data_IF_549836987903
#
_entry.id   IF_549836987903
#
_cell.length_a   1.000
_cell.length_b   1.000
_cell.length_c   1.000
_cell.angle_alpha   90.00
_cell.angle_beta   90.00
_cell.angle_gamma   90.00
#
_symmetry.space_group_name_H-M   'P 1'
#
loop_
_entity.id
_entity.type
_entity.pdbx_description
1 polymer ?
#
# COMPACT_ATOMS: atom_id res chain seq x y z
N UNK A 1 24.92 -4.14 17.49
CA UNK A 1 23.94 -5.20 17.11
C UNK A 1 22.70 -4.61 16.44
N UNK A 2 22.41 -4.05 14.76
CA UNK A 2 21.03 -3.51 14.59
C UNK A 2 19.98 -4.58 14.20
N UNK A 3 18.85 -4.44 14.73
CA UNK A 3 17.93 -5.46 14.56
C UNK A 3 17.38 -4.85 13.61
N UNK A 4 17.36 -5.59 12.40
CA UNK A 4 16.74 -5.48 11.43
C UNK A 4 14.87 -5.81 11.87
N UNK A 5 14.38 -4.90 11.42
CA UNK A 5 12.75 -5.14 12.10
C UNK A 5 11.93 -4.98 10.60
N UNK A 6 11.66 -5.92 9.63
CA UNK A 6 11.28 -6.43 8.80
C UNK A 6 9.67 -5.91 9.10
N UNK A 7 8.86 -4.23 8.47
CA UNK A 7 8.09 -3.97 8.87
C UNK A 7 7.08 -4.34 6.75
N UNK A 8 6.77 -5.98 7.27
CA UNK A 8 5.86 -6.27 6.36
C UNK A 8 4.49 -7.00 6.70
N UNK A 9 3.76 -5.51 7.57
CA UNK A 9 2.38 -5.92 7.74
C UNK A 9 1.56 -4.51 7.80
N UNK A 10 0.86 -4.21 6.45
CA UNK A 10 -0.32 -3.54 6.26
C UNK A 10 -0.96 -4.31 7.59
N UNK A 11 -1.30 -3.07 8.47
CA UNK A 11 -2.37 -3.27 9.80
C UNK A 11 -3.52 -3.71 9.77
N UNK A 12 -4.40 -5.04 10.01
CA UNK A 12 -5.61 -5.29 9.48
C UNK A 12 -6.78 -4.43 10.05
N UNK A 13 -6.00 -3.58 10.86
CA UNK A 13 -7.35 -2.22 11.57
C UNK A 13 -7.47 -1.21 10.76
N UNK A 14 -6.48 -1.42 9.66
CA UNK A 14 -6.93 -0.54 8.58
C UNK A 14 -7.96 -0.04 7.42
N UNK A 15 -9.19 -0.62 8.00
CA UNK A 15 -10.14 -0.77 7.33
C UNK A 15 -11.05 0.91 7.56
N UNK A 16 -11.07 1.68 7.00
CA UNK A 16 -11.81 2.95 6.65
C UNK A 16 -13.14 2.67 5.86
N UNK A 17 -14.48 3.39 6.64
CA UNK A 17 -15.53 2.95 5.90
C UNK A 17 -15.89 3.68 4.41
N UNK A 18 -14.58 4.62 4.44
CA UNK A 18 -14.68 4.93 2.93
C UNK A 18 -13.58 3.86 2.03
N UNK A 19 -12.82 3.27 2.80
CA UNK A 19 -12.19 2.03 2.30
C UNK A 19 -10.60 2.68 1.34
N UNK A 20 -9.95 4.06 1.71
CA UNK A 20 -9.49 4.31 1.20
C UNK A 20 -7.64 4.37 1.98
N UNK A 21 -7.10 4.55 1.42
CA UNK A 21 -5.76 4.79 1.89
C UNK A 21 -4.69 5.56 0.96
N UNK A 22 -3.70 6.11 1.86
CA UNK A 22 -2.38 6.69 1.68
C UNK A 22 -1.11 5.84 1.32
N UNK A 23 -0.78 5.40 0.05
CA UNK A 23 0.01 4.74 -0.30
C UNK A 23 1.62 4.87 -0.44
N UNK A 24 2.88 4.18 -0.29
CA UNK A 24 3.91 4.46 -1.49
C UNK A 24 4.07 3.40 -1.75
N UNK A 25 4.40 3.40 -3.25
CA UNK A 25 4.30 1.72 -3.43
C UNK A 25 6.17 1.51 -4.12
N UNK A 26 6.40 -0.22 -3.32
CA UNK A 26 7.70 -0.44 -3.74
C UNK A 26 7.70 -0.82 -4.93
N UNK A 27 7.19 -1.23 -5.59
CA UNK A 27 6.64 -1.70 -7.03
C UNK A 27 5.70 -1.19 -7.90
N UNK A 28 6.04 -1.91 -9.52
CA UNK A 28 5.23 -1.37 -9.84
C UNK A 28 3.96 -1.92 -10.25
N UNK A 29 2.25 -1.44 -9.94
CA UNK A 29 1.40 -1.92 -9.88
C UNK A 29 0.63 -1.48 -11.23
N UNK A 30 -0.55 -2.16 -11.55
CA UNK A 30 -0.86 -2.11 -12.74
C UNK A 30 -2.72 -1.81 -12.16
N UNK A 31 -3.47 -1.02 -11.91
CA UNK A 31 -4.65 -0.49 -11.59
C UNK A 31 -5.00 0.03 -12.33
N UNK A 32 -6.86 -0.93 -13.02
CA UNK A 32 -7.32 -0.19 -13.78
C UNK A 32 -6.49 0.26 -15.15
N UNK A 33 -5.67 -0.07 -15.75
CA UNK A 33 -5.44 -0.11 -17.22
C UNK A 33 -3.68 1.05 -16.95
N UNK A 34 -3.96 1.71 -15.64
CA UNK A 34 -2.94 2.59 -15.25
C UNK A 34 -1.86 2.41 -14.61
N UNK A 35 -0.51 2.43 -15.04
CA UNK A 35 0.69 1.85 -14.59
C UNK A 35 1.43 2.84 -13.65
N UNK A 36 1.22 2.31 -12.41
CA UNK A 36 1.61 3.24 -11.30
C UNK A 36 2.78 2.92 -10.82
N UNK A 37 4.13 3.94 -10.48
CA UNK A 37 5.73 3.37 -10.32
C UNK A 37 6.07 3.36 -9.28
N UNK A 38 7.15 2.09 -8.99
CA UNK A 38 7.43 2.37 -7.60
C UNK A 38 8.11 4.29 -7.20
N UNK A 39 8.18 4.55 -5.50
CA UNK A 39 8.20 5.52 -5.35
C UNK A 39 6.92 6.42 -5.27
N UNK A 40 5.87 6.12 -5.97
CA UNK A 40 5.01 6.78 -5.75
C UNK A 40 3.96 7.14 -4.28
N UNK A 41 3.49 8.04 -4.24
CA UNK A 41 2.76 8.57 -3.18
C UNK A 41 1.18 8.88 -3.43
N UNK A 42 0.91 7.55 -3.54
CA UNK A 42 -1.19 7.32 -4.46
C UNK A 42 -1.72 7.40 -3.37
N UNK A 43 -3.27 7.81 -3.53
CA UNK A 43 -4.51 7.12 -2.86
C UNK A 43 -5.03 6.26 -3.46
N UNK A 44 -5.08 4.45 -2.94
CA UNK A 44 -5.68 3.69 -3.45
C UNK A 44 -7.25 3.15 -2.84
N UNK A 45 -7.81 2.35 -3.35
CA UNK A 45 -9.01 2.37 -2.54
C UNK A 45 -8.38 0.70 -2.00
N UNK A 46 -8.95 -0.19 -0.93
CA UNK A 46 -8.61 -1.00 0.23
C UNK A 46 -8.74 -2.01 -0.50
N UNK A 47 -9.88 -2.42 -1.43
CA UNK A 47 -9.39 -3.42 -1.93
C UNK A 47 -8.19 -3.93 -2.87
N UNK A 48 -7.83 -2.73 -3.72
CA UNK A 48 -6.80 -2.55 -4.37
C UNK A 48 -5.65 -2.97 -3.45
N UNK A 49 -5.76 -2.16 -2.26
CA UNK A 49 -4.15 -2.07 -1.38
C UNK A 49 -4.49 -3.74 -0.89
N UNK A 50 -5.47 -4.10 -0.94
CA UNK A 50 -5.29 -5.80 -0.53
C UNK A 50 -5.10 -6.81 -1.33
N UNK A 51 -5.71 -6.33 -2.63
CA UNK A 51 -4.90 -6.90 -4.37
C UNK A 51 -3.34 -7.14 -4.27
N UNK A 52 -2.67 -5.61 -3.75
CA UNK A 52 -1.36 -5.23 -4.85
C UNK A 52 -0.30 -5.21 -2.95
N UNK A 53 -1.03 -5.78 -2.11
CA UNK A 53 -0.34 -6.05 -0.54
C UNK A 53 1.14 -5.95 -0.61
N UNK A 54 1.55 -7.04 -1.22
CA UNK A 54 3.33 -7.60 -1.90
C UNK A 54 4.15 -6.02 -2.68
N UNK A 55 3.32 -5.32 -3.67
CA UNK A 55 3.61 -4.14 -3.80
C UNK A 55 4.04 -2.72 -3.12
N UNK A 56 3.15 -1.89 -2.19
CA UNK A 56 3.28 -1.44 -1.17
C UNK A 56 4.21 -1.46 -0.33
N UNK A 57 5.16 -0.64 -0.41
CA UNK A 57 5.92 -0.13 0.68
C UNK A 57 5.34 0.22 2.40
N UNK A 58 4.47 1.67 1.87
CA UNK A 58 3.18 1.68 3.16
C UNK A 58 2.19 1.95 3.29
N UNK A 59 1.21 2.19 3.68
CA UNK A 59 -0.23 2.50 3.20
C UNK A 59 -0.57 2.81 5.01
N UNK A 60 -1.06 4.27 5.17
CA UNK A 60 -1.81 4.82 5.87
C UNK A 60 -3.54 5.17 5.35
N UNK A 61 -4.61 5.25 6.56
CA UNK A 61 -6.01 5.52 6.56
C UNK A 61 -5.84 7.07 5.84
N UNK A 62 -6.66 7.68 5.58
CA UNK A 62 -7.22 8.73 5.06
C UNK A 62 -8.41 8.83 5.42
#
# INVERSE_FOLDING_TARGET
MAKQTTVNAIDPTLIDDDGQYRVVLAERIVVDGVVLYPGWDIILKGDVVKSNREAIEHADPI
#
